data_IF_775828805074
#
_entry.id   IF_775828805074
#
_cell.length_a   1.000
_cell.length_b   1.000
_cell.length_c   1.000
_cell.angle_alpha   90.00
_cell.angle_beta   90.00
_cell.angle_gamma   90.00
#
_symmetry.space_group_name_H-M   'P 1'
#
loop_
_entity.id
_entity.type
_entity.pdbx_description
1 polymer ?
#
# COMPACT_ATOMS: atom_id res chain seq x y z
N UNK A 1 -35.37 3.10 -15.95
CA UNK A 1 -34.68 4.24 -14.67
C UNK A 1 -33.92 4.61 -16.14
N UNK A 2 -33.54 5.94 -16.20
CA UNK A 2 -33.01 6.46 -16.85
C UNK A 2 -30.99 6.45 -16.15
N UNK A 3 -30.56 6.32 -16.99
CA UNK A 3 -29.05 5.98 -16.38
C UNK A 3 -28.32 7.18 -16.83
N UNK A 4 -28.75 8.32 -15.87
CA UNK A 4 -27.92 9.90 -15.66
C UNK A 4 -26.56 9.48 -15.03
N UNK A 5 -26.55 8.32 -14.16
CA UNK A 5 -25.60 8.49 -13.42
C UNK A 5 -24.21 7.50 -12.79
N UNK A 6 -24.16 7.11 -14.91
CA UNK A 6 -23.23 5.55 -15.06
C UNK A 6 -21.68 6.04 -14.84
N UNK A 7 -21.19 7.90 -14.73
CA UNK A 7 -20.48 8.63 -14.92
C UNK A 7 -20.08 9.45 -13.84
N UNK A 8 -20.47 9.35 -12.57
CA UNK A 8 -19.97 9.86 -11.23
C UNK A 8 -18.63 9.77 -11.19
N UNK A 9 -17.92 10.47 -10.92
CA UNK A 9 -16.51 10.07 -10.48
C UNK A 9 -15.85 9.37 -11.44
N UNK A 10 -15.52 9.39 -12.72
CA UNK A 10 -15.13 8.59 -13.55
C UNK A 10 -13.62 8.36 -13.60
N UNK A 11 -13.38 6.95 -13.65
CA UNK A 11 -11.65 6.86 -13.59
C UNK A 11 -11.64 6.96 -15.18
N UNK A 12 -10.42 6.97 -15.63
CA UNK A 12 -9.87 6.91 -17.06
C UNK A 12 -10.07 5.28 -17.51
N UNK A 13 -10.19 4.48 -16.61
CA UNK A 13 -10.03 2.99 -16.69
C UNK A 13 -11.53 2.32 -16.67
N UNK A 14 -12.64 3.23 -16.33
CA UNK A 14 -14.57 3.17 -16.25
C UNK A 14 -15.03 2.92 -15.26
N UNK A 15 -13.82 2.75 -14.16
CA UNK A 15 -14.45 2.49 -12.85
C UNK A 15 -14.87 4.20 -12.50
N UNK A 16 -15.50 4.04 -10.92
CA UNK A 16 -15.98 5.15 -10.48
C UNK A 16 -15.51 5.71 -9.44
N UNK A 17 -14.54 6.58 -9.09
CA UNK A 17 -13.67 7.13 -7.74
C UNK A 17 -14.46 7.43 -6.48
N UNK A 18 -13.99 7.05 -5.48
CA UNK A 18 -14.80 7.76 -4.23
C UNK A 18 -13.88 8.51 -3.85
N UNK A 19 -14.72 10.03 -3.79
CA UNK A 19 -13.77 11.49 -3.38
C UNK A 19 -13.84 12.32 -1.69
N UNK A 20 -15.05 11.52 -1.23
CA UNK A 20 -15.20 11.91 -0.06
C UNK A 20 -16.50 11.54 1.09
N UNK A 21 -16.70 11.65 2.29
CA UNK A 21 -17.64 11.19 2.80
C UNK A 21 -19.40 11.47 2.51
N UNK A 22 -18.90 12.74 2.34
CA UNK A 22 -19.99 13.74 1.94
C UNK A 22 -20.70 13.65 0.31
N UNK A 23 -19.74 12.43 -0.52
CA UNK A 23 -19.89 12.39 -1.85
C UNK A 23 -19.82 10.73 -2.18
N UNK A 24 -20.55 9.74 -1.94
CA UNK A 24 -20.63 8.33 -1.92
C UNK A 24 -21.17 8.68 -3.26
N UNK A 25 -20.44 7.38 -4.39
CA UNK A 25 -20.92 7.33 -5.58
C UNK A 25 -22.24 6.59 -5.45
N UNK A 26 -23.37 7.34 -5.97
CA UNK A 26 -24.40 6.83 -6.25
C UNK A 26 -25.04 5.62 -7.34
N UNK A 27 -26.25 5.28 -7.67
CA UNK A 27 -26.42 4.97 -8.84
C UNK A 27 -25.81 3.49 -9.31
N UNK A 28 -25.00 2.87 -8.12
CA UNK A 28 -24.63 1.39 -8.11
C UNK A 28 -25.41 0.20 -7.72
N UNK A 29 -25.21 -0.83 -8.56
CA UNK A 29 -26.25 -2.48 -7.84
C UNK A 29 -25.19 -3.26 -8.08
N UNK A 30 -24.62 -4.19 -7.25
CA UNK A 30 -23.89 -5.20 -7.37
C UNK A 30 -24.95 -6.18 -8.19
N UNK A 31 -24.15 -7.13 -9.44
CA UNK A 31 -24.82 -7.77 -10.40
C UNK A 31 -24.64 -9.12 -9.67
N UNK A 32 -25.29 -9.98 -9.72
CA UNK A 32 -25.14 -11.52 -9.12
C UNK A 32 -25.37 -12.63 -10.02
N UNK A 33 -25.09 -13.62 -9.94
CA UNK A 33 -25.77 -14.91 -10.49
C UNK A 33 -27.12 -15.07 -10.32
N UNK A 34 -27.97 -15.44 -10.57
CA UNK A 34 -29.48 -16.01 -10.30
C UNK A 34 -29.68 -16.90 -11.45
N UNK A 35 -30.16 -17.59 -12.35
CA UNK A 35 -31.03 -18.12 -13.21
C UNK A 35 -29.98 -18.36 -14.36
N UNK A 36 -29.11 -16.83 -14.48
CA UNK A 36 -28.28 -16.59 -15.65
C UNK A 36 -27.37 -16.44 -14.97
N UNK A 37 -25.65 -16.74 -15.07
CA UNK A 37 -24.64 -16.28 -14.63
C UNK A 37 -23.92 -15.34 -15.25
N UNK A 38 -23.50 -14.10 -14.75
CA UNK A 38 -23.15 -13.13 -15.49
C UNK A 38 -21.75 -13.33 -16.02
N UNK A 39 -20.91 -13.33 -17.14
CA UNK A 39 -19.87 -13.19 -17.05
C UNK A 39 -18.60 -12.59 -16.31
N UNK A 40 -17.44 -12.86 -15.87
CA UNK A 40 -16.61 -12.24 -14.97
C UNK A 40 -15.85 -11.70 -15.68
N UNK A 41 -16.16 -10.09 -15.01
CA UNK A 41 -15.96 -8.80 -15.91
C UNK A 41 -14.70 -7.98 -14.79
N UNK A 42 -13.83 -7.23 -15.96
CA UNK A 42 -13.25 -6.14 -15.00
C UNK A 42 -13.90 -5.26 -15.01
N UNK A 43 -12.88 -4.15 -14.39
CA UNK A 43 -13.36 -2.86 -14.24
C UNK A 43 -13.25 -1.88 -15.99
N UNK A 44 -14.84 -1.21 -16.36
CA UNK A 44 -14.73 -0.74 -17.31
C UNK A 44 -15.28 -1.87 -18.50
N UNK A 45 -15.54 -3.05 -17.87
CA UNK A 45 -16.28 -3.88 -18.90
C UNK A 45 -17.78 -3.66 -19.18
N UNK A 46 -18.61 -3.73 -19.81
CA UNK A 46 -20.16 -3.51 -20.22
C UNK A 46 -20.13 -4.32 -20.46
N UNK A 47 -21.62 -4.67 -19.85
CA UNK A 47 -23.11 -5.59 -20.40
C UNK A 47 -24.45 -4.93 -21.41
N UNK A 48 -24.11 -5.19 -22.34
CA UNK A 48 -24.86 -4.27 -23.58
C UNK A 48 -25.97 -4.53 -23.74
N UNK A 49 -27.23 -4.00 -24.06
CA UNK A 49 -28.64 -4.22 -23.70
C UNK A 49 -29.03 -4.87 -22.34
N UNK A 50 -30.02 -5.56 -21.73
CA UNK A 50 -31.05 -5.62 -20.74
C UNK A 50 -30.07 -6.45 -19.78
N UNK A 51 -29.93 -6.28 -18.98
CA UNK A 51 -29.75 -7.24 -17.43
C UNK A 51 -30.83 -6.88 -16.81
N UNK A 52 -31.49 -8.72 -17.00
CA UNK A 52 -32.60 -8.61 -16.10
C UNK A 52 -32.56 -9.21 -15.04
N UNK A 53 -33.65 -9.02 -13.63
CA UNK A 53 -32.83 -9.81 -12.96
C UNK A 53 -34.16 -9.24 -11.30
N UNK A 54 -34.02 -10.69 -10.52
CA UNK A 54 -34.66 -9.91 -8.98
C UNK A 54 -34.04 -9.08 -8.39
N UNK A 55 -34.43 -7.62 -7.62
CA UNK A 55 -33.64 -7.07 -6.96
C UNK A 55 -33.96 -7.43 -5.90
N UNK A 56 -32.91 -7.28 -5.09
CA UNK A 56 -32.95 -7.93 -3.88
C UNK A 56 -31.71 -7.08 -2.60
N UNK A 57 -32.20 -7.03 -1.51
CA UNK A 57 -31.16 -6.43 -0.52
C UNK A 57 -30.40 -7.27 0.42
N UNK A 58 -29.35 -6.93 0.12
CA UNK A 58 -28.19 -7.89 1.07
C UNK A 58 -28.37 -7.17 2.57
N UNK A 59 -27.76 -8.60 3.07
CA UNK A 59 -27.54 -8.24 4.83
C UNK A 59 -26.34 -8.03 4.78
N UNK A 60 -25.17 -7.36 4.19
CA UNK A 60 -24.05 -6.24 4.19
C UNK A 60 -24.51 -5.12 3.21
N UNK A 61 -25.62 -4.75 3.40
CA UNK A 61 -26.17 -3.31 2.84
C UNK A 61 -25.80 -3.46 1.09
N UNK A 62 -26.80 -2.60 0.62
CA UNK A 62 -26.87 -2.30 -0.86
C UNK A 62 -27.84 -2.99 -1.45
N UNK A 63 -28.40 -2.72 -2.40
CA UNK A 63 -29.16 -3.98 -3.75
C UNK A 63 -28.03 -4.67 -4.28
N UNK A 64 -28.74 -5.76 -4.89
CA UNK A 64 -28.45 -6.94 -5.78
C UNK A 64 -28.97 -6.97 -6.66
N UNK A 65 -28.96 -7.14 -8.25
CA UNK A 65 -29.52 -7.77 -9.04
C UNK A 65 -29.59 -9.55 -9.34
N UNK A 66 -30.24 -10.19 -8.43
CA UNK A 66 -30.16 -11.61 -9.05
C UNK A 66 -30.57 -12.22 -10.75
N UNK A 67 -29.79 -12.38 -11.50
CA UNK A 67 -30.02 -12.32 -13.16
C UNK A 67 -31.09 -13.54 -13.16
N UNK A 68 -31.69 -12.91 -14.18
CA UNK A 68 -32.51 -14.06 -14.94
C UNK A 68 -32.22 -14.17 -16.72
N UNK A 69 -31.31 -13.46 -16.69
CA UNK A 69 -30.48 -12.85 -18.32
C UNK A 69 -29.83 -11.55 -17.80
N UNK A 70 -29.04 -11.74 -18.77
CA UNK A 70 -27.73 -10.85 -18.83
C UNK A 70 -27.44 -10.62 -20.34
N UNK A 71 -27.45 -8.79 -20.75
CA UNK A 71 -26.88 -8.69 -21.35
C UNK A 71 -25.40 -8.98 -22.13
N UNK A 72 -24.83 -8.69 -23.76
CA UNK A 72 -24.21 -8.76 -24.03
C UNK A 72 -22.59 -8.17 -23.56
N UNK A 73 -21.77 -9.03 -23.79
CA UNK A 73 -20.62 -8.44 -22.91
C UNK A 73 -19.83 -8.21 -23.87
N UNK A 74 -19.24 -7.07 -23.80
CA UNK A 74 -18.19 -5.76 -24.34
C UNK A 74 -17.32 -6.00 -23.66
N UNK A 75 -16.15 -6.26 -23.63
CA UNK A 75 -14.70 -5.90 -23.05
C UNK A 75 -14.49 -4.12 -23.01
N UNK A 76 -14.03 -3.70 -21.93
CA UNK A 76 -13.54 -2.15 -21.54
C UNK A 76 -11.97 -2.15 -21.71
N UNK A 77 -11.41 -3.36 -22.39
CA UNK A 77 -9.94 -2.99 -22.83
C UNK A 77 -8.89 -2.75 -22.05
N UNK A 78 -9.45 -3.02 -20.67
CA UNK A 78 -8.02 -2.15 -20.23
C UNK A 78 -6.75 -3.86 -19.62
N UNK A 79 -5.74 -3.68 -19.59
CA UNK A 79 -4.22 -4.28 -19.39
C UNK A 79 -3.29 -3.61 -17.96
N UNK A 80 -3.13 -4.69 -17.50
CA UNK A 80 -1.96 -4.24 -16.63
C UNK A 80 -0.98 -3.10 -16.92
N UNK A 81 -1.00 -2.52 -15.70
CA UNK A 81 0.21 -1.03 -15.98
C UNK A 81 1.42 -1.67 -16.09
N UNK A 82 2.76 -0.77 -16.27
CA UNK A 82 3.61 -1.11 -15.66
C UNK A 82 4.60 0.65 -15.70
N UNK A 83 5.30 0.61 -15.20
CA UNK A 83 6.07 1.78 -14.28
C UNK A 83 7.42 1.99 -15.12
N UNK A 84 7.84 2.95 -15.06
CA UNK A 84 9.06 2.82 -16.31
C UNK A 84 10.50 2.66 -14.97
N UNK A 85 11.66 2.13 -14.56
CA UNK A 85 12.81 1.67 -14.32
C UNK A 85 12.73 3.30 -13.72
N UNK A 86 13.73 3.40 -12.17
CA UNK A 86 13.83 3.89 -11.18
C UNK A 86 15.45 4.45 -12.21
N UNK A 87 15.71 5.63 -12.34
CA UNK A 87 17.04 6.67 -12.72
C UNK A 87 17.90 6.18 -11.17
N UNK A 88 18.96 6.13 -11.84
CA UNK A 88 20.65 6.10 -11.22
C UNK A 88 20.40 7.07 -9.65
N UNK A 89 20.01 8.02 -9.82
CA UNK A 89 20.03 8.74 -9.08
C UNK A 89 18.73 8.73 -8.11
N UNK A 90 17.58 8.14 -8.57
CA UNK A 90 16.15 8.24 -8.22
C UNK A 90 16.24 6.41 -6.78
N UNK A 91 15.95 6.61 -5.81
CA UNK A 91 15.45 5.63 -4.69
C UNK A 91 13.94 5.01 -5.48
N UNK A 92 13.64 4.31 -5.87
CA UNK A 92 12.39 3.59 -5.68
C UNK A 92 12.18 3.22 -4.76
N UNK A 93 10.83 3.31 -4.02
CA UNK A 93 10.32 2.99 -3.16
C UNK A 93 8.41 2.33 -3.37
N UNK A 94 7.98 1.15 -3.21
CA UNK A 94 7.18 0.72 -3.29
C UNK A 94 6.68 0.36 -2.23
N UNK A 95 5.21 0.32 -2.07
CA UNK A 95 4.13 -0.33 -1.24
C UNK A 95 3.27 -1.33 -1.69
N UNK A 96 3.07 -2.63 -1.43
CA UNK A 96 2.54 -3.94 -2.05
C UNK A 96 2.16 -4.73 -0.93
N UNK A 97 0.84 -4.50 -0.72
CA UNK A 97 0.02 -5.66 0.07
C UNK A 97 -0.09 -7.11 -0.56
N UNK A 98 0.43 -8.29 -0.27
CA UNK A 98 1.04 -9.36 -1.22
C UNK A 98 -0.45 -10.40 -0.71
N UNK A 99 -1.32 -10.04 -0.15
CA UNK A 99 -2.63 -10.92 0.14
C UNK A 99 -2.30 -11.93 0.97
N UNK A 100 -1.96 -11.95 2.18
CA UNK A 100 -1.73 -13.00 3.47
C UNK A 100 -0.89 -14.11 2.36
N UNK A 101 0.32 -14.05 1.95
CA UNK A 101 0.94 -14.17 1.05
C UNK A 101 2.24 -15.33 1.88
N UNK A 102 2.04 -16.28 2.08
CA UNK A 102 2.70 -17.80 2.76
C UNK A 102 3.38 -18.91 2.30
N UNK A 103 4.37 -19.28 2.48
CA UNK A 103 5.08 -20.82 2.31
C UNK A 103 4.06 -21.60 1.51
N UNK A 104 3.08 -21.75 2.17
CA UNK A 104 1.94 -22.97 1.96
C UNK A 104 0.99 -22.92 0.54
N UNK A 105 0.87 -21.43 0.13
CA UNK A 105 0.33 -20.70 -0.65
C UNK A 105 1.03 -21.72 -2.61
N UNK A 106 0.48 -21.88 -3.44
CA UNK A 106 0.78 -22.07 -4.64
C UNK A 106 2.22 -21.35 -5.34
N UNK A 107 3.13 -22.32 -5.98
CA UNK A 107 4.17 -21.95 -6.52
C UNK A 107 3.08 -20.42 -7.47
N UNK A 108 2.45 -20.54 -7.91
CA UNK A 108 1.73 -19.72 -8.95
C UNK A 108 1.60 -18.22 -8.66
N UNK A 109 1.01 -18.36 -7.21
CA UNK A 109 0.61 -17.08 -6.46
C UNK A 109 2.14 -15.99 -6.45
N UNK A 110 3.28 -17.03 -5.78
CA UNK A 110 4.22 -16.22 -5.72
C UNK A 110 4.99 -15.84 -7.03
N UNK A 111 5.20 -16.72 -8.28
CA UNK A 111 5.35 -16.43 -9.93
C UNK A 111 4.65 -15.30 -9.96
N UNK A 112 2.91 -15.26 -10.05
CA UNK A 112 2.30 -13.49 -10.67
C UNK A 112 2.91 -12.77 -9.86
N UNK A 113 3.24 -12.85 -8.36
CA UNK A 113 3.66 -11.73 -7.55
C UNK A 113 5.26 -11.27 -8.04
N UNK A 114 6.13 -12.40 -8.06
CA UNK A 114 7.47 -12.16 -8.60
C UNK A 114 7.52 -11.24 -10.15
N UNK A 115 6.64 -12.02 -11.09
CA UNK A 115 6.44 -11.17 -12.30
C UNK A 115 6.13 -9.51 -12.21
N UNK A 116 4.86 -9.38 -11.29
CA UNK A 116 4.55 -8.23 -10.98
C UNK A 116 5.98 -7.40 -10.31
N UNK A 117 6.60 -7.67 -9.43
CA UNK A 117 7.63 -6.84 -9.02
C UNK A 117 8.78 -6.65 -9.73
N UNK A 118 9.12 -7.76 -10.90
CA UNK A 118 10.24 -7.57 -12.11
C UNK A 118 9.48 -6.59 -13.04
N UNK A 119 8.42 -6.86 -13.63
CA UNK A 119 8.17 -6.36 -14.89
C UNK A 119 6.74 -5.41 -14.97
N UNK A 120 6.31 -5.26 -14.13
CA UNK A 120 5.11 -4.08 -13.89
C UNK A 120 6.15 -3.12 -12.97
N UNK A 121 6.55 -3.42 -11.91
CA UNK A 121 6.90 -2.55 -11.09
C UNK A 121 8.58 -1.93 -11.18
N UNK A 122 9.39 -2.65 -12.66
CA UNK A 122 10.64 -2.24 -12.84
C UNK A 122 11.57 -3.00 -11.76
N UNK A 123 11.16 -3.55 -10.90
CA UNK A 123 12.83 -4.09 -10.13
C UNK A 123 12.82 -2.84 -9.11
N UNK A 124 12.29 -2.69 -8.14
CA UNK A 124 12.29 -1.58 -7.45
C UNK A 124 13.32 -1.55 -6.10
N UNK A 125 14.27 -0.29 -5.80
CA UNK A 125 14.78 -0.29 -4.90
C UNK A 125 14.65 -0.91 -3.76
N UNK A 126 13.58 -0.65 -2.86
CA UNK A 126 13.13 -1.48 -1.84
C UNK A 126 11.61 -1.14 -1.82
N UNK A 127 11.05 -2.86 -1.27
CA UNK A 127 9.80 -2.96 -1.55
C UNK A 127 9.27 -3.06 0.02
N UNK A 128 8.22 -1.64 0.12
CA UNK A 128 7.49 -2.35 1.51
C UNK A 128 6.27 -3.36 1.62
N UNK A 129 6.26 -4.63 2.36
CA UNK A 129 5.62 -5.23 1.96
C UNK A 129 4.41 -5.38 3.33
N UNK A 130 3.29 -5.66 2.75
CA UNK A 130 2.25 -5.71 3.79
C UNK A 130 1.52 -7.29 3.81
N UNK A 131 1.11 -7.94 4.29
CA UNK A 131 0.54 -9.37 4.46
C UNK A 131 1.28 -10.74 4.15
N UNK A 132 2.17 -10.48 4.43
CA UNK A 132 3.52 -11.79 5.00
C UNK A 132 2.47 -12.81 5.98
N UNK A 133 2.43 -13.77 5.61
CA UNK A 133 2.09 -14.90 6.79
C UNK A 133 3.42 -15.27 7.51
N UNK A 134 2.86 -15.75 8.12
CA UNK A 134 3.84 -17.42 9.16
C UNK A 134 4.16 -17.90 8.02
N UNK A 135 5.10 -19.31 8.02
CA UNK A 135 5.72 -20.44 7.18
C UNK A 135 4.15 -21.19 7.02
N UNK A 136 3.97 -21.22 7.78
CA UNK A 136 2.07 -22.00 8.04
C UNK A 136 1.20 -21.27 7.85
N UNK A 137 1.20 -20.14 7.23
CA UNK A 137 -0.20 -19.60 6.71
C UNK A 137 -0.95 -19.42 8.17
N UNK A 138 -2.45 -19.50 8.34
CA UNK A 138 -3.37 -18.68 8.80
C UNK A 138 -3.52 -20.55 9.68
N UNK A 139 -2.22 -21.51 10.34
CA UNK A 139 -2.34 -22.48 11.08
C UNK A 139 -2.49 -22.00 12.30
N UNK A 140 -3.16 -22.36 13.59
CA UNK A 140 -3.19 -21.75 14.58
C UNK A 140 -2.35 -22.96 15.44
N UNK A 141 -1.21 -22.75 15.40
CA UNK A 141 0.20 -23.74 16.07
C UNK A 141 0.92 -23.01 16.93
N UNK A 142 0.66 -21.81 17.18
CA UNK A 142 2.39 -21.16 17.01
C UNK A 142 2.76 -20.68 16.60
N UNK A 143 3.18 -21.13 15.48
CA UNK A 143 4.18 -20.64 14.73
C UNK A 143 4.25 -19.19 14.23
N UNK A 144 5.29 -18.28 14.72
CA UNK A 144 5.23 -17.04 14.25
C UNK A 144 6.31 -16.43 13.12
N UNK A 145 7.42 -17.80 12.61
CA UNK A 145 8.04 -17.37 11.67
C UNK A 145 7.64 -17.22 10.09
N UNK A 146 8.71 -16.51 9.38
CA UNK A 146 8.09 -16.11 8.02
C UNK A 146 9.02 -16.12 6.85
N UNK A 147 10.93 -17.09 7.43
CA UNK A 147 11.96 -16.57 6.70
C UNK A 147 11.56 -17.73 5.56
N UNK A 148 10.56 -18.78 5.59
CA UNK A 148 10.30 -19.86 4.29
C UNK A 148 9.31 -18.82 3.57
N UNK A 149 8.65 -18.40 3.87
CA UNK A 149 7.93 -17.14 2.63
C UNK A 149 8.49 -16.16 2.42
N UNK A 150 9.50 -15.75 2.65
CA UNK A 150 10.32 -14.57 2.48
C UNK A 150 11.35 -15.47 1.40
N UNK A 151 11.91 -16.00 1.83
CA UNK A 151 12.89 -17.50 0.65
C UNK A 151 12.14 -18.03 -0.81
N UNK A 152 11.15 -18.24 -0.61
CA UNK A 152 10.38 -18.66 -1.68
C UNK A 152 9.82 -17.41 -2.49
N UNK A 153 9.91 -16.36 -1.85
CA UNK A 153 9.24 -14.75 -2.80
C UNK A 153 10.50 -14.57 -3.27
N UNK A 154 11.42 -14.14 -2.34
CA UNK A 154 12.80 -13.85 -3.23
C UNK A 154 13.62 -15.13 -4.43
N UNK A 155 13.52 -15.83 -4.28
CA UNK A 155 13.70 -16.80 -5.16
C UNK A 155 12.62 -16.98 -6.61
N UNK A 156 11.40 -17.18 -6.14
CA UNK A 156 10.19 -16.46 -7.72
C UNK A 156 11.10 -15.33 -7.92
N UNK A 157 11.62 -14.39 -7.37
CA UNK A 157 11.70 -12.94 -8.45
C UNK A 157 12.76 -13.16 -8.72
N UNK A 158 13.78 -14.12 -8.21
CA UNK A 158 15.37 -13.87 -8.98
C UNK A 158 14.73 -14.97 -10.32
N UNK A 159 13.61 -15.96 -10.30
CA UNK A 159 13.42 -16.92 -11.54
C UNK A 159 13.09 -16.03 -12.58
N UNK A 160 11.85 -14.71 -12.08
CA UNK A 160 11.09 -13.85 -12.75
C UNK A 160 12.50 -13.09 -13.61
N UNK A 161 13.53 -13.01 -13.13
CA UNK A 161 14.85 -12.48 -13.96
C UNK A 161 15.02 -11.11 -12.79
N UNK A 162 14.38 -11.15 -12.00
CA UNK A 162 14.53 -9.87 -10.87
C UNK A 162 16.21 -9.76 -9.83
N UNK A 163 16.34 -8.79 -8.86
CA UNK A 163 17.45 -8.95 -8.19
C UNK A 163 17.40 -9.74 -7.40
N UNK A 164 18.19 -10.44 -6.54
CA UNK A 164 18.44 -11.51 -4.90
C UNK A 164 18.15 -9.94 -4.24
N UNK A 165 16.35 -9.77 -3.98
CA UNK A 165 15.88 -9.07 -2.53
C UNK A 165 16.94 -9.56 -0.85
N UNK A 166 17.47 -8.80 -0.30
CA UNK A 166 17.32 -9.15 1.02
C UNK A 166 16.12 -8.06 1.68
N UNK A 167 15.70 -9.08 2.93
CA UNK A 167 14.72 -8.54 3.72
C UNK A 167 14.93 -8.38 5.14
N UNK A 168 14.40 -7.51 5.73
CA UNK A 168 14.27 -7.14 6.92
C UNK A 168 12.67 -7.33 7.99
N UNK A 169 12.47 -8.05 8.50
CA UNK A 169 11.42 -7.93 9.47
C UNK A 169 11.43 -8.40 10.98
N UNK A 170 10.67 -8.11 11.85
CA UNK A 170 10.41 -8.47 13.18
C UNK A 170 9.59 -9.87 12.64
N UNK A 171 9.33 -10.80 13.50
CA UNK A 171 8.79 -11.48 13.71
C UNK A 171 7.33 -11.48 15.27
N UNK A 172 6.39 -11.10 14.91
CA UNK A 172 5.35 -10.75 15.74
C UNK A 172 5.17 -11.62 17.18
N UNK A 173 4.94 -11.15 18.33
CA UNK A 173 4.42 -12.18 18.95
C UNK A 173 2.86 -12.95 18.79
N UNK A 174 2.60 -14.09 19.20
CA UNK A 174 1.89 -15.10 18.33
C UNK A 174 0.09 -14.33 18.72
N UNK A 175 -0.65 -14.30 18.13
CA UNK A 175 -1.77 -13.30 17.96
C UNK A 175 -2.21 -12.47 18.58
N UNK A 176 -0.59 -11.15 18.18
CA UNK A 176 -0.83 -9.69 18.88
C UNK A 176 -0.86 -8.82 17.99
N UNK A 177 -1.15 -9.11 16.32
CA UNK A 177 -0.73 -8.15 15.52
C UNK A 177 -1.69 -8.29 14.57
N UNK A 178 -3.26 -9.41 15.41
CA UNK A 178 -4.33 -9.11 14.47
C UNK A 178 -4.22 -9.62 13.33
N UNK A 179 -4.83 -9.70 11.90
CA UNK A 179 -4.80 -9.79 10.67
C UNK A 179 -5.75 -11.12 10.59
N UNK A 180 -5.62 -12.13 9.81
CA UNK A 180 -6.45 -12.92 9.36
C UNK A 180 -6.26 -14.13 10.40
N UNK A 181 -7.31 -14.48 10.91
CA UNK A 181 -7.65 -15.37 12.19
C UNK A 181 -6.81 -16.82 12.15
N UNK A 182 -5.47 -17.25 13.50
CA UNK A 182 -4.97 -18.08 13.36
C UNK A 182 -3.14 -17.67 12.71
N UNK A 183 -3.32 -16.88 11.51
CA UNK A 183 -1.97 -16.29 11.42
C UNK A 183 -1.42 -15.05 12.30
N UNK A 184 -0.12 -14.53 11.93
CA UNK A 184 0.41 -13.25 12.49
C UNK A 184 0.86 -12.56 11.26
N UNK A 185 -0.31 -12.13 10.61
CA UNK A 185 0.47 -11.40 9.46
C UNK A 185 1.92 -10.06 9.68
N UNK A 186 2.11 -9.14 9.27
CA UNK A 186 3.41 -8.80 9.53
C UNK A 186 4.00 -7.34 8.07
N UNK A 187 4.80 -6.87 8.71
CA UNK A 187 5.17 -5.92 7.68
C UNK A 187 6.64 -6.25 7.49
N UNK A 188 6.88 -5.37 6.55
CA UNK A 188 8.16 -6.09 6.02
C UNK A 188 8.91 -5.40 4.95
N UNK A 189 11.02 -5.28 4.72
CA UNK A 189 11.24 -5.07 3.64
C UNK A 189 11.87 -6.02 2.71
N UNK A 190 11.72 -5.82 1.49
CA UNK A 190 12.40 -6.48 0.22
C UNK A 190 13.48 -5.09 0.13
N UNK A 191 14.96 -5.52 -0.02
CA UNK A 191 15.53 -4.02 -0.89
C UNK A 191 16.64 -4.52 -2.02
N UNK A 192 17.09 -3.89 -3.07
CA UNK A 192 17.95 -4.21 -3.90
C UNK A 192 19.49 -3.80 -3.25
N UNK A 193 20.50 -5.09 -2.34
CA UNK A 193 21.17 -4.53 -2.39
C UNK A 193 22.42 -4.06 -3.16
N UNK A 194 22.05 -4.07 -4.48
CA UNK A 194 23.05 -3.43 -5.52
C UNK A 194 22.72 -2.06 -5.51
N UNK A 195 21.73 -1.40 -5.43
CA UNK A 195 21.53 0.09 -5.39
C UNK A 195 21.15 0.51 -3.77
N UNK A 196 20.36 0.19 -2.84
CA UNK A 196 20.68 0.58 -1.69
C UNK A 196 21.03 -0.41 -0.62
N UNK A 197 20.97 0.14 0.55
CA UNK A 197 22.11 -0.94 1.76
C UNK A 197 21.48 -0.35 3.06
N UNK A 198 20.96 -1.06 3.51
CA UNK A 198 20.26 -1.01 5.17
C UNK A 198 21.33 -1.18 6.10
N UNK A 199 20.73 0.07 6.93
CA UNK A 199 21.58 0.04 8.56
C UNK A 199 21.55 -0.76 9.37
N UNK A 200 21.67 -2.21 9.77
CA UNK A 200 21.46 -2.92 10.58
C UNK A 200 22.20 -2.56 11.85
N UNK A 201 21.23 -2.50 12.82
CA UNK A 201 21.68 -1.97 14.42
C UNK A 201 20.28 -2.96 15.39
N UNK A 202 21.36 -3.77 16.24
CA UNK A 202 20.68 -4.69 16.82
C UNK A 202 19.05 -4.32 17.98
N UNK A 203 18.91 -4.98 18.52
CA UNK A 203 18.24 -4.56 19.23
C UNK A 203 16.57 -4.56 19.51
N UNK A 204 15.94 -4.40 18.08
CA UNK A 204 14.32 -4.86 17.68
C UNK A 204 13.85 -6.15 17.81
N UNK A 205 12.67 -6.15 18.54
CA UNK A 205 12.21 -6.99 18.90
C UNK A 205 11.09 -6.65 18.76
N UNK A 206 9.91 -7.93 18.70
CA UNK A 206 8.59 -7.50 19.12
C UNK A 206 7.74 -6.43 19.84
N UNK A 207 8.34 -6.65 20.97
CA UNK A 207 7.99 -5.79 22.09
C UNK A 207 8.81 -4.97 22.59
N UNK A 208 10.49 -4.62 22.21
CA UNK A 208 10.72 -3.23 21.86
C UNK A 208 11.16 -2.17 21.36
N UNK A 209 10.42 -0.69 22.09
CA UNK A 209 10.16 0.18 20.81
C UNK A 209 11.52 0.79 20.17
N UNK A 210 11.17 1.06 18.87
CA UNK A 210 12.54 1.46 18.27
C UNK A 210 12.59 3.02 19.08
N UNK A 211 13.91 3.90 19.53
CA UNK A 211 13.78 5.29 19.91
C UNK A 211 14.27 6.15 18.70
N UNK A 212 14.37 7.41 18.54
CA UNK A 212 15.12 8.16 17.38
C UNK A 212 16.14 8.47 18.49
N UNK A 213 17.49 8.57 18.19
CA UNK A 213 18.74 9.17 18.52
C UNK A 213 19.08 10.57 17.71
N UNK A 214 20.60 11.25 18.54
CA UNK A 214 21.16 11.81 17.26
C UNK A 214 22.48 11.12 17.36
N UNK A 215 23.05 10.83 16.39
CA UNK A 215 24.54 10.07 16.07
C UNK A 215 25.00 11.35 15.03
N UNK A 216 26.07 11.56 14.82
CA UNK A 216 27.08 12.75 14.01
C UNK A 216 25.80 14.05 13.80
N UNK A 217 25.41 14.46 14.62
CA UNK A 217 24.44 15.58 14.81
C UNK A 217 23.12 15.46 13.81
N UNK A 218 22.85 14.06 13.35
CA UNK A 218 21.72 13.23 12.44
C UNK A 218 21.03 12.72 13.08
N UNK A 219 19.71 12.68 12.19
CA UNK A 219 18.57 11.60 13.20
C UNK A 219 19.27 10.07 13.32
N UNK A 220 18.88 9.15 13.96
CA UNK A 220 19.47 7.74 13.72
C UNK A 220 18.17 6.82 14.66
N UNK A 221 18.29 5.46 14.68
CA UNK A 221 17.21 4.50 15.00
C UNK A 221 18.43 4.08 16.02
N UNK A 222 18.05 3.82 17.21
CA UNK A 222 18.64 2.84 18.26
C UNK A 222 18.36 1.38 17.69
N UNK A 223 17.52 0.88 17.03
CA UNK A 223 17.38 -0.61 16.20
C UNK A 223 16.55 -0.45 14.92
N UNK A 224 17.33 -0.97 14.08
CA UNK A 224 17.00 -0.70 12.42
C UNK A 224 17.34 -2.25 12.14
N UNK A 225 16.30 -3.25 11.86
CA UNK A 225 15.37 -2.78 12.09
C UNK A 225 14.61 -2.62 13.25
N UNK A 226 13.28 -1.78 13.45
CA UNK A 226 12.85 -1.42 14.87
C UNK A 226 11.11 -1.25 14.70
N UNK A 227 10.40 -1.94 15.88
CA UNK A 227 8.99 -1.72 15.98
C UNK A 227 8.71 0.13 16.65
N UNK A 228 7.15 0.88 15.77
CA UNK A 228 7.54 1.94 16.15
C UNK A 228 6.43 1.47 17.34
N UNK A 229 6.91 2.04 18.39
CA UNK A 229 5.67 1.93 20.29
C UNK A 229 5.23 0.68 20.01
N UNK A 230 5.52 -0.24 20.37
CA UNK A 230 4.95 -1.64 19.95
C UNK A 230 3.82 -1.53 21.40
N UNK A 231 3.68 -1.01 21.74
CA UNK A 231 3.15 -1.68 23.55
C UNK A 231 2.35 -0.26 23.38
N UNK A 232 1.70 0.56 22.59
CA UNK A 232 0.82 1.63 22.46
C UNK A 232 -0.33 0.82 22.01
N UNK A 233 -1.85 1.29 23.09
CA UNK A 233 -2.98 0.53 22.82
C UNK A 233 -3.32 0.16 21.28
N UNK A 234 -3.01 1.69 20.65
CA UNK A 234 -3.26 1.75 19.18
C UNK A 234 -2.95 0.70 18.60
N UNK A 235 -1.70 -0.20 18.83
CA UNK A 235 -1.63 -1.57 17.97
C UNK A 235 -2.51 -2.78 18.34
N UNK A 236 -3.17 -2.10 19.43
CA UNK A 236 -4.30 -4.02 20.07
C UNK A 236 -4.82 -4.70 18.59
N UNK A 237 -4.36 -5.96 18.34
CA UNK A 237 -5.06 -6.47 17.26
C UNK A 237 -4.74 -5.54 15.91
N UNK A 238 -3.44 -5.39 15.82
CA UNK A 238 -3.42 -4.91 14.85
C UNK A 238 -1.99 -4.54 14.68
N UNK A 239 -1.06 -4.58 13.31
CA UNK A 239 0.37 -4.52 12.79
C UNK A 239 1.11 -3.21 13.39
N UNK A 240 2.07 -3.40 14.11
CA UNK A 240 2.83 -2.81 14.66
C UNK A 240 4.15 -1.67 13.14
N UNK A 241 4.01 -0.87 12.96
CA UNK A 241 4.96 -0.30 12.18
C UNK A 241 6.07 -0.66 12.16
N UNK A 242 6.72 -0.98 11.20
CA UNK A 242 8.34 -1.13 11.07
C UNK A 242 9.32 -0.02 10.51
N UNK A 243 10.19 0.34 11.09
CA UNK A 243 10.80 1.76 11.04
C UNK A 243 12.29 0.88 10.25
N UNK A 244 12.80 1.36 9.67
CA UNK A 244 14.31 0.75 9.09
C UNK A 244 14.74 2.07 8.40
N UNK A 245 16.46 2.06 8.61
CA UNK A 245 17.40 3.04 7.85
C UNK A 245 18.00 2.54 7.24
N UNK A 246 17.58 3.22 6.02
CA UNK A 246 18.40 3.04 4.02
C UNK A 246 19.23 4.39 3.74
N UNK A 247 20.65 3.73 2.42
CA UNK A 247 21.68 4.30 2.59
C UNK A 247 21.73 4.30 1.27
N UNK A 248 21.23 5.51 0.72
CA UNK A 248 20.89 5.70 -0.63
C UNK A 248 22.19 6.75 -1.22
N UNK A 249 23.11 6.11 -2.33
CA UNK A 249 23.90 6.95 -2.62
C UNK A 249 24.39 8.75 -1.23
N UNK A 250 24.91 7.75 0.17
CA UNK A 250 25.23 8.27 0.93
C UNK A 250 23.87 8.55 1.63
N UNK A 251 22.81 8.98 1.38
CA UNK A 251 21.87 9.71 2.11
C UNK A 251 20.88 8.60 2.83
N UNK A 252 20.75 8.97 4.01
CA UNK A 252 20.05 8.40 5.14
C UNK A 252 18.62 8.42 4.04
N UNK A 253 18.37 7.56 3.87
CA UNK A 253 16.20 7.69 4.19
C UNK A 253 16.00 7.20 5.31
N UNK A 254 15.37 7.23 6.05
CA UNK A 254 14.15 6.51 7.03
C UNK A 254 12.82 5.82 6.33
N UNK A 255 12.65 4.34 6.20
CA UNK A 255 11.52 4.32 5.47
C UNK A 255 10.78 3.31 6.39
N UNK A 256 9.05 3.69 6.62
CA UNK A 256 8.65 2.80 7.36
C UNK A 256 7.14 2.33 7.22
N UNK A 257 7.30 0.48 7.20
CA UNK A 257 6.21 0.02 7.20
C UNK A 257 4.72 -0.09 7.61
N UNK A 258 3.42 -0.12 7.20
CA UNK A 258 2.74 0.02 7.65
C UNK A 258 1.79 -0.67 7.65
N UNK A 259 0.54 -1.25 8.27
CA UNK A 259 -0.39 -1.86 7.96
C UNK A 259 -1.56 -1.84 8.68
N UNK A 260 -2.53 -0.96 8.90
CA UNK A 260 -3.32 -0.07 10.02
C UNK A 260 -4.33 -1.25 10.45
N UNK A 261 -5.13 -0.94 11.19
CA UNK A 261 -6.42 -2.09 11.19
C UNK A 261 -7.65 -1.93 10.39
N UNK A 262 -7.92 -3.07 9.92
CA UNK A 262 -9.01 -2.73 8.82
C UNK A 262 -10.56 -2.36 9.29
N UNK A 263 -11.43 -1.87 7.86
CA UNK A 263 -12.45 -1.50 7.85
C UNK A 263 -13.59 -2.36 8.70
N UNK A 264 -12.64 -3.80 8.87
CA UNK A 264 -13.39 -4.56 9.29
C UNK A 264 -14.94 -4.04 10.63
N UNK A 265 -16.12 -3.95 10.83
CA UNK A 265 -17.06 -3.89 11.65
C UNK A 265 -17.70 -2.26 11.43
N UNK A 266 -17.08 -2.07 10.21
CA UNK A 266 -17.99 -0.60 9.68
C UNK A 266 -19.49 -0.54 9.45
N UNK A 267 -20.32 -0.42 9.41
CA UNK A 267 -21.21 0.30 8.09
C UNK A 267 -21.24 0.07 7.37
N UNK A 268 -22.15 -0.61 6.20
CA UNK A 268 -22.04 -0.70 4.70
C UNK A 268 -22.56 0.88 4.65
N UNK A 269 -21.91 1.84 3.38
CA UNK A 269 -22.36 2.96 2.59
C UNK A 269 -23.93 2.84 2.44
N UNK A 270 -24.49 1.62 2.04
CA UNK A 270 -25.74 1.50 1.91
C UNK A 270 -26.45 0.57 2.47
N UNK A 271 -26.01 0.83 3.85
CA UNK A 271 -27.12 0.11 5.04
C UNK A 271 -27.99 0.53 5.45
N UNK A 272 -28.86 -0.30 6.43
CA UNK A 272 -30.00 0.01 7.20
C UNK A 272 -29.81 1.04 8.32
N UNK A 273 -28.38 1.51 8.68
CA UNK A 273 -28.63 2.10 9.49
C UNK A 273 -27.60 3.90 8.76
N UNK A 274 -28.18 4.83 8.43
CA UNK A 274 -27.44 5.83 8.20
C UNK A 274 -27.48 7.39 8.79
N UNK A 275 -26.30 8.39 8.64
CA UNK A 275 -25.09 7.47 8.40
C UNK A 275 -24.15 6.09 8.51
N UNK A 276 -23.58 6.17 7.96
CA UNK A 276 -23.09 4.60 8.40
C UNK A 276 -21.49 5.07 9.54
N UNK A 277 -21.64 4.20 10.86
CA UNK A 277 -21.13 4.32 11.92
C UNK A 277 -19.66 3.53 11.24
N UNK A 278 -18.68 4.47 11.53
CA UNK A 278 -17.13 3.71 10.93
C UNK A 278 -16.47 3.89 12.47
N UNK A 279 -16.61 2.32 12.77
CA UNK A 279 -15.95 2.02 14.44
C UNK A 279 -14.53 2.44 14.49
N UNK A 280 -14.17 1.79 13.00
CA UNK A 280 -13.02 1.39 13.51
C UNK A 280 -11.79 2.59 12.87
N UNK A 281 -12.52 3.68 12.45
CA UNK A 281 -11.67 4.78 12.58
C UNK A 281 -11.08 5.47 13.74
N UNK A 282 -12.06 5.19 15.00
CA UNK A 282 -11.23 5.49 16.50
C UNK A 282 -9.79 4.70 16.42
N UNK A 283 -9.54 3.37 16.21
CA UNK A 283 -7.97 3.37 16.39
C UNK A 283 -7.21 3.55 15.31
N UNK A 284 -7.94 3.57 13.58
CA UNK A 284 -6.86 4.42 12.68
C UNK A 284 -6.43 6.13 13.51
N UNK A 285 -7.05 6.64 13.85
CA UNK A 285 -6.73 7.75 14.46
C UNK A 285 -5.79 7.76 15.48
N UNK A 286 -6.11 6.47 16.64
CA UNK A 286 -4.86 6.72 17.28
C UNK A 286 -3.70 6.02 16.64
N UNK A 287 -3.43 4.99 15.78
CA UNK A 287 -2.70 4.67 15.02
C UNK A 287 -1.60 5.50 13.98
N UNK A 288 -2.57 6.97 13.45
CA UNK A 288 -2.12 7.80 12.79
C UNK A 288 -1.15 9.07 13.78
N UNK A 289 -1.97 9.23 15.35
CA UNK A 289 -1.20 9.81 16.01
C UNK A 289 -0.06 9.25 16.33
N UNK A 290 0.04 7.88 16.69
CA UNK A 290 1.54 7.31 17.69
C UNK A 290 2.45 7.27 16.07
N UNK A 291 2.17 6.96 14.60
CA UNK A 291 2.98 7.25 13.38
C UNK A 291 3.73 8.53 13.38
N UNK A 292 2.39 9.63 13.51
CA UNK A 292 3.01 11.36 13.36
C UNK A 292 4.13 11.52 14.26
N UNK A 293 3.65 10.88 15.85
CA UNK A 293 4.81 11.39 16.80
C UNK A 293 6.03 10.87 16.63
N UNK A 294 6.24 9.75 15.79
CA UNK A 294 7.54 9.62 15.21
C UNK A 294 8.33 10.29 14.41
N UNK A 295 7.38 10.36 13.79
CA UNK A 295 8.00 11.08 12.13
C UNK A 295 8.62 12.89 13.34
N UNK A 296 7.97 13.38 14.27
CA UNK A 296 8.11 14.17 14.62
C UNK A 296 9.52 14.41 15.24
N UNK A 297 9.49 13.02 16.08
CA UNK A 297 10.58 12.45 16.96
C UNK A 297 11.66 12.80 16.00
N UNK A 298 11.92 12.25 14.61
CA UNK A 298 12.77 12.30 13.74
C UNK A 298 13.03 13.76 13.63
N UNK A 299 11.92 14.20 13.03
CA UNK A 299 12.12 16.04 12.53
C UNK A 299 12.90 16.82 13.54
N UNK A 300 12.38 16.53 15.07
CA UNK A 300 12.83 17.15 15.88
C UNK A 300 14.32 16.72 16.45
N UNK A 301 15.27 15.61 15.88
CA UNK A 301 16.13 16.10 15.96
C UNK A 301 17.40 16.30 14.33
N UNK A 302 16.64 15.77 13.75
CA UNK A 302 17.31 16.39 12.47
C UNK A 302 15.73 16.86 11.29
N UNK A 303 15.58 18.24 11.27
CA UNK A 303 14.65 18.43 9.94
C UNK A 303 14.54 18.15 8.82
N UNK A 304 16.03 17.77 7.91
CA UNK A 304 16.22 17.45 7.03
C UNK A 304 16.17 15.82 6.89
N UNK A 305 15.62 15.33 8.20
CA UNK A 305 15.75 13.96 7.47
C UNK A 305 15.08 13.47 6.12
N UNK A 306 15.15 12.80 5.30
CA UNK A 306 14.20 11.48 4.59
C UNK A 306 13.40 10.91 5.17
N UNK A 307 12.12 11.19 5.50
CA UNK A 307 11.32 9.54 5.80
C UNK A 307 10.28 9.36 4.88
N UNK A 308 9.95 8.52 4.20
CA UNK A 308 9.00 7.32 3.32
C UNK A 308 8.60 6.66 4.62
N UNK A 309 6.92 7.05 4.72
CA UNK A 309 5.71 6.30 5.39
C UNK A 309 5.22 5.40 4.01
N UNK A 310 5.23 4.03 4.33
CA UNK A 310 4.66 3.12 2.83
C UNK A 310 3.65 2.32 3.48
N UNK A 311 2.60 2.00 3.20
CA UNK A 311 1.74 1.17 3.74
C UNK A 311 0.25 0.80 3.33
N UNK A 312 -0.60 0.02 3.45
CA UNK A 312 -1.63 -0.16 3.94
C UNK A 312 -2.75 0.54 5.08
N UNK A 313 -2.55 2.06 4.86
CA UNK A 313 -3.05 2.73 6.22
C UNK A 313 -4.36 2.10 6.63
N UNK A 314 -5.42 1.70 5.44
CA UNK A 314 -6.67 0.72 5.33
C UNK A 314 -8.19 2.04 5.57
N UNK A 315 -7.57 3.54 5.10
CA UNK A 315 -8.32 4.55 5.41
C UNK A 315 -7.98 5.53 3.83
N UNK A 316 -8.69 6.27 3.46
CA UNK A 316 -9.02 7.15 2.41
C UNK A 316 -8.17 8.54 2.13
N UNK A 317 -7.82 8.92 1.59
CA UNK A 317 -7.19 9.88 1.21
C UNK A 317 -7.20 10.90 2.21
N UNK A 318 -9.15 11.27 2.43
CA UNK A 318 -9.64 12.33 2.55
C UNK A 318 -10.28 11.91 4.29
N UNK A 319 -9.74 10.77 4.98
CA UNK A 319 -9.66 10.54 6.37
C UNK A 319 -9.12 11.33 7.42
N UNK A 320 -9.29 11.25 8.71
CA UNK A 320 -8.91 12.03 9.70
C UNK A 320 -7.75 11.33 10.02
N UNK A 321 -7.65 10.06 9.58
CA UNK A 321 -5.99 9.54 10.20
C UNK A 321 -5.16 10.11 9.27
N UNK A 322 -5.23 10.20 7.76
CA UNK A 322 -4.68 11.09 6.56
C UNK A 322 -4.21 12.67 7.07
N UNK A 323 -5.41 13.30 7.63
CA UNK A 323 -5.25 14.58 8.10
C UNK A 323 -4.33 14.29 9.37
N UNK A 324 -4.13 13.67 10.29
CA UNK A 324 -3.31 13.43 11.76
C UNK A 324 -2.09 13.52 11.25
N UNK A 325 -1.48 12.66 10.10
CA UNK A 325 -0.53 12.41 9.52
C UNK A 325 0.23 13.61 9.28
N UNK A 326 -0.33 13.92 8.04
CA UNK A 326 0.10 15.40 7.46
C UNK A 326 -0.31 16.99 8.07
N UNK A 327 -0.74 16.75 9.00
CA UNK A 327 -0.95 18.02 9.50
C UNK A 327 0.07 19.00 9.59
N UNK A 328 0.62 20.13 9.38
CA UNK A 328 1.22 21.50 9.99
C UNK A 328 2.73 20.93 8.68
N UNK A 329 1.81 20.20 7.89
CA UNK A 329 3.19 19.68 6.11
C UNK A 329 4.44 19.25 6.59
N UNK A 330 4.95 18.45 7.36
CA UNK A 330 5.72 17.62 7.89
C UNK A 330 6.10 16.82 6.66
N UNK A 331 4.66 15.70 6.17
CA UNK A 331 4.92 15.07 5.30
C UNK A 331 3.88 15.25 4.52
N UNK A 332 4.07 15.20 3.20
CA UNK A 332 2.77 14.78 2.04
C UNK A 332 2.53 13.79 1.74
N UNK A 333 1.12 13.26 1.74
CA UNK A 333 0.36 11.97 1.08
C UNK A 333 0.87 11.87 -0.50
N UNK A 334 1.40 11.26 -1.25
CA UNK A 334 1.53 11.13 -2.53
C UNK A 334 0.23 11.22 -3.61
N UNK A 335 -0.88 10.56 -3.08
CA UNK A 335 -1.67 9.66 -3.70
C UNK A 335 -2.86 10.91 -3.87
N UNK A 336 -2.57 12.06 -3.15
CA UNK A 336 -3.60 13.62 -2.80
C UNK A 336 -2.87 14.30 -4.36
N UNK A 337 -1.85 14.02 -4.61
CA UNK A 337 -0.81 14.72 -5.73
C UNK A 337 -1.28 14.79 -6.95
N UNK A 338 -1.90 13.12 -6.99
CA UNK A 338 -2.64 12.89 -8.60
C UNK A 338 -3.83 13.55 -9.18
N UNK A 339 -4.29 13.62 -10.21
CA UNK A 339 -5.53 13.56 -10.39
C UNK A 339 -6.74 12.95 -9.40
N UNK A 340 -7.52 13.73 -9.47
CA UNK A 340 -8.22 12.97 -8.45
C UNK A 340 -8.81 11.73 -9.61
N UNK A 341 -8.91 11.80 -10.72
CA UNK A 341 -9.13 10.38 -10.81
C UNK A 341 -8.70 9.24 -11.44
N UNK A 342 -7.34 9.17 -10.26
CA UNK A 342 -6.15 8.19 -10.31
C UNK A 342 -5.87 7.79 -8.85
N UNK A 343 -6.87 8.43 -8.02
CA UNK A 343 -6.75 8.13 -6.77
C UNK A 343 -7.42 7.09 -6.03
N UNK A 344 -6.86 6.08 -6.34
CA UNK A 344 -7.17 4.90 -5.84
C UNK A 344 -6.45 3.65 -5.98
N UNK A 345 -6.37 2.53 -5.12
CA UNK A 345 -5.97 1.12 -4.83
C UNK A 345 -6.05 -0.09 -4.80
N UNK A 346 -7.63 0.65 -4.48
CA UNK A 346 -8.14 -0.75 -4.00
C UNK A 346 -10.17 -0.93 -4.46
N UNK A 347 -10.55 -1.90 -5.09
CA UNK A 347 -11.99 -1.98 -5.91
C UNK A 347 -12.96 -2.62 -4.85
N UNK A 348 -13.70 -1.53 -3.98
CA UNK A 348 -14.32 -2.16 -2.95
C UNK A 348 -16.33 -1.90 -3.03
N UNK A 349 -17.13 -2.75 -3.37
CA UNK A 349 -18.53 -2.66 -3.72
C UNK A 349 -18.86 -1.70 -5.35
N UNK A 350 -17.92 -2.28 -5.85
CA UNK A 350 -18.12 -0.84 -7.38
C UNK A 350 -17.68 0.38 -7.44
N UNK A 351 -16.49 0.65 -6.00
CA UNK A 351 -16.03 1.84 -6.11
C UNK A 351 -14.64 1.86 -5.90
N UNK A 352 -13.97 2.41 -7.13
CA UNK A 352 -12.60 2.83 -6.79
C UNK A 352 -12.31 3.77 -5.39
N UNK A 353 -11.00 2.94 -4.68
CA UNK A 353 -10.87 3.61 -3.14
C UNK A 353 -9.56 3.62 -3.06
N UNK A 354 -8.80 4.49 -1.96
CA UNK A 354 -7.60 4.54 -2.23
C UNK A 354 -7.94 3.73 -0.33
N UNK A 355 -6.44 2.84 -0.31
CA UNK A 355 -6.32 2.30 1.22
C UNK A 355 -4.81 2.29 1.29
N UNK A 356 -3.83 2.30 0.35
CA UNK A 356 -2.63 2.12 0.29
C UNK A 356 -2.13 3.70 0.39
N UNK A 357 -1.20 4.19 0.89
CA UNK A 357 0.00 5.37 1.01
C UNK A 357 1.02 5.27 0.83
N UNK A 358 1.45 5.70 0.32
CA UNK A 358 3.36 6.64 0.42
C UNK A 358 2.86 7.90 0.73
N UNK A 359 3.83 8.61 1.85
CA UNK A 359 3.99 9.39 2.33
C UNK A 359 4.70 9.76 2.44
N UNK A 360 5.67 11.05 1.96
CA UNK A 360 7.14 11.46 2.21
C UNK A 360 7.57 12.67 2.97
N UNK A 361 8.46 12.91 3.72
CA UNK A 361 8.92 13.99 4.29
C UNK A 361 8.84 15.47 3.32
N UNK A 362 8.40 16.47 3.52
CA UNK A 362 8.31 17.84 2.57
C UNK A 362 9.22 18.19 2.30
N UNK A 363 10.93 17.70 2.59
CA UNK A 363 12.02 18.17 2.47
C UNK A 363 12.38 17.86 0.81
N UNK A 364 11.77 16.67 0.53
CA UNK A 364 11.77 15.71 -0.53
C UNK A 364 11.24 16.38 -1.67
N UNK A 365 11.99 17.23 -2.65
CA UNK A 365 10.93 18.16 -3.86
C UNK A 365 10.93 17.38 -4.96
N UNK A 366 12.14 16.14 -5.26
CA UNK A 366 12.16 15.89 -6.32
C UNK A 366 11.23 14.19 -6.48
N UNK A 367 10.75 14.19 -6.75
CA UNK A 367 9.67 12.75 -7.16
C UNK A 367 8.88 12.56 -8.14
N UNK A 368 8.96 11.05 -8.68
CA UNK A 368 7.52 10.71 -9.75
C UNK A 368 6.85 9.56 -8.85
N UNK A 369 5.18 9.37 -8.62
CA UNK A 369 4.20 9.04 -8.06
C UNK A 369 3.37 8.08 -9.00
N UNK A 370 3.45 7.12 -9.30
CA UNK A 370 2.43 6.45 -9.53
C UNK A 370 1.64 5.34 -8.56
N UNK A 371 0.44 5.24 -8.92
CA UNK A 371 -0.18 3.39 -8.54
C UNK A 371 -0.80 3.11 -9.77
N UNK A 372 0.33 1.96 -9.70
CA UNK A 372 0.48 0.98 -11.27
C UNK A 372 -1.22 -0.31 -10.74
N UNK A 373 -1.73 0.15 -11.80
CA UNK A 373 -3.10 -0.66 -11.90
C UNK A 373 -2.92 -2.15 -12.15
N UNK A 374 -2.43 -3.40 -11.54
CA UNK A 374 -2.24 -4.46 -12.09
C UNK A 374 -3.17 -5.74 -11.15
N UNK A 375 -3.89 -5.04 -10.53
CA UNK A 375 -4.92 -6.23 -9.18
C UNK A 375 -5.92 -5.49 -9.60
N UNK A 376 -6.31 -4.43 -8.33
CA UNK A 376 -7.83 -4.18 -8.21
C UNK A 376 -8.72 -4.40 -9.32
N UNK A 377 -8.61 -3.83 -10.53
CA UNK A 377 -9.27 -3.90 -11.24
C UNK A 377 -9.76 -4.73 -12.27
N UNK A 378 -8.95 -5.98 -11.74
CA UNK A 378 -9.23 -7.34 -13.16
C UNK A 378 -9.71 -8.28 -11.92
N UNK A 379 -10.60 -8.88 -12.73
CA UNK A 379 -11.10 -10.18 -12.04
C UNK A 379 -10.47 -11.23 -11.22
N UNK A 380 -9.31 -11.37 -11.94
CA UNK A 380 -8.52 -12.54 -11.99
C UNK A 380 -7.10 -11.88 -11.27
N UNK A 381 -7.13 -11.75 -10.18
CA UNK A 381 -5.94 -10.93 -9.13
C UNK A 381 -4.49 -12.11 -8.56
N UNK A 382 -3.64 -11.43 -8.19
CA UNK A 382 -3.13 -11.76 -7.40
C UNK A 382 -2.62 -11.54 -5.79
N UNK A 383 -3.06 -10.69 -5.66
CA UNK A 383 -3.53 -9.26 -4.49
C UNK A 383 -4.98 -8.15 -4.86
N UNK A 384 -6.04 -7.88 -3.90
CA UNK A 384 -6.80 -7.23 -4.38
C UNK A 384 -6.05 -5.66 -4.16
N UNK A 385 -4.75 -5.00 -3.85
CA UNK A 385 -4.59 -4.58 -3.85
C UNK A 385 -3.20 -4.10 -4.85
N UNK A 386 -3.31 -2.42 -5.67
CA UNK A 386 -2.52 -1.94 -6.40
C UNK A 386 -1.22 -1.81 -5.70
N UNK A 387 -0.38 -1.89 -5.99
CA UNK A 387 1.31 -1.53 -5.57
C UNK A 387 1.07 0.13 -5.92
N UNK A 388 2.05 0.62 -5.00
CA UNK A 388 2.08 2.26 -5.20
C UNK A 388 3.62 2.33 -5.86
N UNK A 389 4.29 3.17 -5.98
CA UNK A 389 5.56 3.54 -6.30
C UNK A 389 5.69 4.90 -6.29
N UNK A 390 6.83 5.37 -5.42
CA UNK A 390 7.65 6.71 -5.37
C UNK A 390 8.94 6.50 -5.95
N UNK A 391 9.42 7.10 -7.05
CA UNK A 391 11.14 7.61 -7.49
C UNK A 391 11.52 8.85 -7.03
N UNK A 392 11.79 8.76 -5.81
CA UNK A 392 12.44 10.13 -5.36
C UNK A 392 14.12 10.11 -5.43
N UNK A 393 14.34 11.34 -5.29
CA UNK A 393 15.68 12.01 -4.72
C UNK A 393 15.92 12.06 -3.65
N UNK A 394 16.47 11.77 -2.20
CA UNK A 394 16.43 12.29 -1.33
C UNK A 394 17.11 13.62 -1.18
N UNK A 395 16.87 14.01 0.11
CA UNK A 395 17.76 15.16 0.10
C UNK A 395 18.99 15.36 0.92
N UNK A 396 20.14 15.80 0.99
CA UNK A 396 20.76 15.79 1.52
C UNK A 396 20.46 16.25 2.90
N UNK A 397 19.79 16.91 3.26
CA UNK A 397 19.37 18.01 4.65
C UNK A 397 19.90 19.34 4.63
N UNK A 398 19.90 19.36 3.47
CA UNK A 398 20.13 20.86 3.54
C UNK A 398 19.63 21.48 2.51
N UNK A 399 19.15 22.13 2.10
CA UNK A 399 17.93 22.94 0.56
C UNK A 399 19.40 23.53 -0.35
N UNK A 400 20.38 24.37 0.38
CA UNK A 400 21.33 25.01 -0.41
C UNK A 400 22.50 23.92 -1.39
N UNK A 401 22.65 22.88 -0.31
CA UNK A 401 22.96 22.02 -1.09
C UNK A 401 22.83 20.81 -2.00
N UNK A 402 21.04 20.93 -1.94
CA UNK A 402 20.64 19.91 -2.12
C UNK A 402 20.37 20.58 -4.13
N UNK A 403 20.07 21.71 -4.17
CA UNK A 403 20.06 22.79 -5.85
C UNK A 403 21.06 22.32 -6.64
N UNK A 404 22.60 22.35 -5.49
CA UNK A 404 24.05 22.39 -6.59
C UNK A 404 23.67 20.72 -6.68
N UNK A 405 23.64 20.22 -5.91
CA UNK A 405 23.97 18.19 -6.02
C UNK A 405 22.77 18.00 -7.09
N UNK A 406 21.46 18.25 -7.38
CA UNK A 406 20.75 18.14 -7.86
C UNK A 406 21.18 18.44 -9.35
N UNK A 407 21.24 19.87 -9.44
CA UNK A 407 22.02 20.19 -10.89
C UNK A 407 22.90 19.66 -11.25
N UNK A 408 23.93 19.22 -10.39
CA UNK A 408 25.14 18.02 -11.45
C UNK A 408 24.63 16.93 -11.44
N UNK A 409 23.71 16.21 -10.69
CA UNK A 409 22.97 14.72 -11.48
C UNK A 409 22.65 14.78 -12.19
N UNK A 410 21.37 16.29 -12.35
CA UNK A 410 20.71 15.88 -13.85
C UNK A 410 22.01 16.22 -14.60
N UNK A 411 22.71 17.33 -14.84
CA UNK A 411 23.74 17.39 -16.01
C UNK A 411 24.55 16.00 -16.39
N UNK A 412 24.91 15.44 -15.43
CA UNK A 412 25.23 13.45 -15.08
C UNK A 412 24.78 12.67 -16.30
N UNK A 413 23.48 13.23 -16.19
CA UNK A 413 22.54 11.98 -17.10
C UNK A 413 22.58 12.54 -18.27
N UNK A 414 22.54 13.85 -18.83
CA UNK A 414 22.42 14.18 -20.40
C UNK A 414 23.79 13.70 -20.95
N UNK A 415 24.99 13.60 -20.78
CA UNK A 415 26.22 13.56 -20.56
C UNK A 415 26.21 11.62 -21.45
N UNK A 416 26.85 11.51 -22.39
CA UNK A 416 26.90 10.56 -23.22
C UNK A 416 27.92 9.38 -22.36
N UNK A 417 27.05 8.44 -21.52
CA UNK A 417 28.05 7.37 -21.08
C UNK A 417 29.02 7.04 -21.80
N UNK A 418 30.65 6.76 -21.91
CA UNK A 418 31.26 5.75 -22.29
C UNK A 418 30.94 4.61 -22.65
#
# INVERSE_FOLDING_TARGET
>A
MDHHEATQNPTARGGTNYLGYDQPNSGRIKVKAGSATPQTSNVGDVWRGATVGNVEYTNFGGYTLATKSVGTYASGGITPEKTDAARSHELSVVTYNVENLAATNDQAKFDRLAAAVVQNLASPDVVVLEEIQDNNGATDDGTVAADATFTKFVDAIVAAGGPRYQWRQIDPQNKTDGGEPGGNIRVAFLFNPARVSFVDRAGGDATTPVSVVKQHGRAALSASPGRIDPANPAWNSSRKPLAGEFKFRGRTVFVVANHFNSKGGDQSLHGRYQEPVRSSEVQRAAQATALRAFVDQVKSVDKGSNVVLAGDINDFQFSPAIATLTAGDSVVDLISTLPAAERYSYVFDGNSQTLDHILISSNIKRYRYDVVHINAEFADQASDHDPQIVKLRPSTGNAQVDQLVFLLEDLLEHLPRP
#
